data_IF_833115367174
#
_entry.id   IF_833115367174
#
_cell.length_a   1.000
_cell.length_b   1.000
_cell.length_c   1.000
_cell.angle_alpha   90.00
_cell.angle_beta   90.00
_cell.angle_gamma   90.00
#
_symmetry.space_group_name_H-M   'P 1'
#
loop_
_entity.id
_entity.type
_entity.pdbx_description
1 polymer ?
#
# COMPACT_ATOMS: atom_id res chain seq x y z
N UNK A 1 -33.92 41.21 52.21
CA UNK A 1 -33.45 41.68 50.71
C UNK A 1 -32.98 40.50 50.14
N UNK A 2 -33.38 39.53 49.66
CA UNK A 2 -33.08 38.34 49.43
C UNK A 2 -32.63 38.57 47.64
N UNK A 3 -31.06 38.73 47.32
CA UNK A 3 -30.31 39.25 46.35
C UNK A 3 -30.25 38.05 45.46
N UNK A 4 -31.08 37.98 44.28
CA UNK A 4 -30.86 36.82 43.30
C UNK A 4 -30.00 36.47 42.95
N UNK A 5 -29.20 35.28 43.28
CA UNK A 5 -27.89 34.92 42.44
C UNK A 5 -27.86 34.14 41.04
N UNK A 6 -27.73 34.33 39.87
CA UNK A 6 -28.04 33.54 39.29
C UNK A 6 -26.48 33.10 38.60
N UNK A 7 -26.88 31.78 38.10
CA UNK A 7 -25.59 30.70 37.85
C UNK A 7 -25.80 30.16 36.34
N UNK A 8 -24.85 30.52 35.65
CA UNK A 8 -25.01 30.51 33.91
C UNK A 8 -24.02 28.96 33.55
N UNK A 9 -24.71 28.02 32.95
CA UNK A 9 -23.91 26.75 32.89
C UNK A 9 -23.64 26.98 31.33
N UNK A 10 -22.69 26.69 30.71
CA UNK A 10 -22.16 26.67 29.68
C UNK A 10 -21.93 25.53 28.86
N UNK A 11 -21.96 24.93 27.80
CA UNK A 11 -21.34 23.77 26.97
C UNK A 11 -20.20 23.32 27.43
N UNK A 12 -19.98 22.22 27.35
CA UNK A 12 -18.70 21.74 27.98
C UNK A 12 -17.95 21.73 26.34
N UNK A 13 -16.24 22.22 26.10
CA UNK A 13 -16.00 21.96 24.73
C UNK A 13 -15.07 20.83 24.77
N UNK A 14 -15.60 19.88 24.03
CA UNK A 14 -14.85 18.77 23.00
C UNK A 14 -13.63 18.92 22.25
N UNK A 15 -12.74 17.66 22.52
CA UNK A 15 -12.18 17.95 20.96
C UNK A 15 -12.23 16.86 20.27
N UNK A 16 -11.54 16.64 19.08
CA UNK A 16 -11.76 15.16 18.27
C UNK A 16 -10.53 15.18 17.66
N UNK A 17 -9.96 13.94 17.53
CA UNK A 17 -8.79 13.29 17.03
C UNK A 17 -9.32 12.10 16.41
N UNK A 18 -8.33 11.61 15.46
CA UNK A 18 -8.51 10.76 14.81
C UNK A 18 -7.27 10.11 14.17
N UNK A 19 -7.33 8.56 13.41
CA UNK A 19 -6.35 8.38 12.36
C UNK A 19 -6.61 7.96 11.09
N UNK A 20 -6.40 7.58 10.00
CA UNK A 20 -6.93 7.17 8.92
C UNK A 20 -5.20 7.10 8.29
N UNK A 21 -5.56 6.04 7.13
CA UNK A 21 -4.85 5.63 6.13
C UNK A 21 -5.16 6.18 4.95
N UNK A 22 -3.98 6.92 4.26
CA UNK A 22 -4.03 7.10 3.02
C UNK A 22 -4.83 6.72 2.15
N UNK A 23 -5.89 7.19 1.29
CA UNK A 23 -7.18 7.56 0.91
C UNK A 23 -7.28 8.39 -0.66
N UNK A 24 -6.47 9.01 -0.68
CA UNK A 24 -6.52 10.26 -1.54
C UNK A 24 -7.78 11.56 -1.46
N UNK A 25 -7.80 11.25 -0.14
CA UNK A 25 -9.18 12.19 0.07
C UNK A 25 -8.86 12.76 1.41
N UNK A 26 -9.43 14.49 1.08
CA UNK A 26 -9.13 15.19 2.16
C UNK A 26 -10.60 15.29 3.34
N UNK A 27 -11.14 14.06 3.02
CA UNK A 27 -12.48 13.65 3.82
C UNK A 27 -11.89 13.45 5.13
N UNK A 28 -12.80 13.81 6.20
CA UNK A 28 -12.52 13.03 7.80
C UNK A 28 -13.80 13.02 8.27
N UNK A 29 -13.96 11.35 8.11
CA UNK A 29 -15.57 10.75 8.22
C UNK A 29 -15.28 10.84 9.46
N UNK A 30 -16.68 10.68 10.53
CA UNK A 30 -16.54 10.50 11.78
C UNK A 30 -16.25 9.07 12.11
N UNK A 31 -16.41 8.19 11.59
CA UNK A 31 -15.33 6.73 11.46
C UNK A 31 -14.74 6.91 12.16
N UNK A 32 -13.64 7.68 11.18
CA UNK A 32 -11.86 7.74 11.85
C UNK A 32 -11.60 8.87 12.88
N UNK A 33 -12.46 9.21 13.58
CA UNK A 33 -12.82 10.15 14.58
C UNK A 33 -13.58 9.58 15.74
N UNK A 34 -12.86 10.53 16.97
CA UNK A 34 -13.16 10.02 18.46
C UNK A 34 -13.40 11.46 19.18
N UNK A 35 -14.01 11.31 19.72
CA UNK A 35 -14.30 12.38 21.08
C UNK A 35 -13.88 12.66 22.06
N UNK A 36 -12.98 13.47 23.00
CA UNK A 36 -12.53 13.56 24.15
C UNK A 36 -12.87 15.12 24.64
N UNK A 37 -12.66 14.87 26.08
CA UNK A 37 -13.17 15.74 27.02
C UNK A 37 -14.61 15.81 27.82
N UNK A 38 -15.04 14.43 27.50
CA UNK A 38 -16.08 13.55 27.71
C UNK A 38 -16.33 14.35 29.55
N UNK A 39 -17.37 14.12 30.10
CA UNK A 39 -17.14 13.93 31.64
C UNK A 39 -17.82 12.76 31.83
N UNK A 40 -16.96 12.50 33.08
CA UNK A 40 -16.89 10.87 33.77
C UNK A 40 -17.33 9.70 32.48
N UNK A 41 -18.02 9.00 32.72
CA UNK A 41 -17.97 7.89 31.69
C UNK A 41 -19.25 8.26 30.30
N UNK A 42 -19.43 9.54 30.34
CA UNK A 42 -20.66 10.05 29.40
C UNK A 42 -20.03 9.38 27.68
N UNK A 43 -20.84 8.85 27.11
CA UNK A 43 -20.50 8.81 25.57
C UNK A 43 -21.57 9.88 24.71
N UNK A 44 -21.09 10.37 23.47
CA UNK A 44 -21.70 11.10 22.31
C UNK A 44 -21.61 10.18 21.04
N UNK A 45 -22.33 10.25 20.34
CA UNK A 45 -22.42 10.14 18.96
C UNK A 45 -21.97 11.20 18.02
N UNK A 46 -20.55 10.52 17.41
CA UNK A 46 -20.25 11.84 15.86
C UNK A 46 -20.74 11.38 14.25
N UNK A 47 -21.38 12.25 14.20
CA UNK A 47 -22.03 11.53 12.56
C UNK A 47 -21.35 12.72 11.58
N UNK A 48 -21.63 12.80 10.46
CA UNK A 48 -21.14 13.98 8.99
C UNK A 48 -19.45 13.37 8.82
N UNK A 49 -18.98 14.66 8.60
CA UNK A 49 -17.76 14.66 7.90
C UNK A 49 -17.19 15.67 7.22
N UNK A 50 -15.77 16.09 8.13
CA UNK A 50 -15.15 17.56 8.22
C UNK A 50 -14.28 17.04 6.89
N UNK A 51 -13.18 17.89 6.89
CA UNK A 51 -12.09 18.14 5.73
C UNK A 51 -11.00 18.45 6.61
N UNK A 52 -9.81 18.11 5.93
CA UNK A 52 -8.21 18.44 6.10
C UNK A 52 -7.74 19.23 4.85
N UNK A 53 -6.87 20.19 5.19
CA UNK A 53 -5.91 20.56 3.98
C UNK A 53 -5.83 19.96 3.28
N UNK A 54 -5.28 19.14 3.50
CA UNK A 54 -4.48 18.10 2.10
C UNK A 54 -4.89 16.25 2.88
N UNK A 55 -4.69 15.94 1.53
CA UNK A 55 -4.53 14.55 1.26
C UNK A 55 -3.66 13.45 1.61
N UNK A 56 -2.47 14.33 1.59
CA UNK A 56 -1.18 13.22 1.72
C UNK A 56 -0.91 13.20 3.47
N UNK A 57 -0.08 12.11 3.41
CA UNK A 57 0.44 11.90 5.18
C UNK A 57 1.15 12.58 5.55
N UNK A 58 0.71 12.99 7.43
CA UNK A 58 0.71 13.84 7.86
C UNK A 58 0.14 14.04 9.48
N UNK A 59 0.64 14.16 10.36
CA UNK A 59 -0.02 14.11 11.73
C UNK A 59 -0.60 15.58 11.79
N UNK A 60 -1.30 15.23 12.70
CA UNK A 60 -2.51 16.18 13.38
C UNK A 60 -2.91 16.79 12.67
N UNK A 61 -3.32 17.01 11.17
CA UNK A 61 -3.85 17.60 10.36
C UNK A 61 -5.57 18.31 11.21
N UNK A 62 -5.28 19.77 10.38
CA UNK A 62 -6.75 20.51 11.57
C UNK A 62 -7.81 19.94 10.69
N UNK A 63 -8.90 19.52 11.29
CA UNK A 63 -10.24 19.31 10.97
C UNK A 63 -11.30 20.44 10.63
N UNK A 64 -11.56 20.85 9.50
CA UNK A 64 -12.94 21.69 9.37
C UNK A 64 -14.09 20.88 9.75
N UNK A 65 -15.05 21.39 10.70
CA UNK A 65 -16.05 20.63 11.32
C UNK A 65 -16.71 20.13 9.81
N UNK A 66 -16.95 21.61 9.18
CA UNK A 66 -18.25 21.41 7.67
C UNK A 66 -19.37 20.36 8.79
N UNK A 67 -19.66 19.62 8.21
CA UNK A 67 -21.51 18.96 8.78
C UNK A 67 -20.82 17.75 9.96
N UNK A 68 -19.68 17.77 10.45
CA UNK A 68 -19.76 16.98 11.31
C UNK A 68 -20.47 17.35 12.91
N UNK A 69 -21.30 16.33 13.37
CA UNK A 69 -22.21 16.81 14.62
C UNK A 69 -22.04 16.26 15.39
N UNK A 70 -22.35 16.40 16.89
CA UNK A 70 -22.38 15.67 18.34
C UNK A 70 -24.00 15.00 18.18
N UNK A 71 -24.03 13.81 18.37
CA UNK A 71 -25.79 13.16 19.38
C UNK A 71 -25.57 12.77 20.64
N UNK A 72 -26.41 12.43 20.71
CA UNK A 72 -27.01 11.76 21.69
C UNK A 72 -26.44 10.41 22.25
N UNK A 73 -25.68 9.91 23.09
CA UNK A 73 -25.85 8.74 23.68
C UNK A 73 -25.86 8.33 24.93
N UNK A 74 -24.96 8.05 26.07
CA UNK A 74 -25.21 8.01 27.15
C UNK A 74 -25.33 9.61 27.66
N UNK A 75 -24.56 10.53 27.20
CA UNK A 75 -24.18 11.73 26.85
C UNK A 75 -25.62 12.50 26.62
N UNK A 76 -26.25 13.48 26.97
CA UNK A 76 -26.86 15.12 26.15
C UNK A 76 -25.93 16.12 25.34
N UNK A 77 -25.72 15.50 24.19
CA UNK A 77 -25.31 16.75 23.40
C UNK A 77 -25.62 18.40 23.63
N UNK A 78 -26.75 18.62 24.17
CA UNK A 78 -27.10 19.86 24.31
C UNK A 78 -25.57 20.49 25.19
N UNK A 79 -25.35 19.87 26.57
CA UNK A 79 -24.10 20.25 26.99
C UNK A 79 -22.73 20.26 26.71
N UNK A 80 -22.73 19.62 25.60
CA UNK A 80 -21.35 20.01 24.83
C UNK A 80 -21.31 20.67 23.84
N UNK A 81 -19.98 21.15 23.20
CA UNK A 81 -20.11 21.54 21.64
C UNK A 81 -18.67 21.32 21.28
N UNK A 82 -18.43 21.56 19.68
CA UNK A 82 -17.31 21.20 18.98
C UNK A 82 -16.43 22.28 19.30
N UNK A 83 -17.24 23.76 19.18
CA UNK A 83 -16.69 24.86 19.02
C UNK A 83 -15.51 25.46 19.95
N UNK A 84 -14.42 26.11 19.42
CA UNK A 84 -13.42 26.05 20.18
C UNK A 84 -12.67 25.33 20.45
N UNK A 85 -13.16 23.88 20.33
CA UNK A 85 -12.03 22.48 20.46
C UNK A 85 -11.35 22.70 19.05
N UNK A 86 -9.84 21.80 19.67
CA UNK A 86 -9.32 21.09 19.07
C UNK A 86 -9.42 20.09 18.17
N UNK A 87 -9.52 20.13 16.83
CA UNK A 87 -9.85 18.93 15.73
C UNK A 87 -8.92 18.46 14.86
N UNK A 88 -8.10 17.26 15.02
CA UNK A 88 -7.14 16.90 14.40
C UNK A 88 -7.13 15.35 14.34
N UNK A 89 -7.04 14.89 12.80
CA UNK A 89 -6.56 14.07 11.65
C UNK A 89 -5.53 13.38 11.50
N UNK A 90 -4.62 12.53 11.81
CA UNK A 90 -3.20 12.16 10.97
C UNK A 90 -3.88 11.19 9.99
N UNK A 91 -2.98 11.38 8.90
CA UNK A 91 -2.88 10.64 7.80
C UNK A 91 -1.36 9.64 7.74
N UNK A 92 -1.70 8.21 7.57
CA UNK A 92 -0.43 7.36 7.64
C UNK A 92 -0.24 6.84 6.34
N UNK A 93 0.37 6.42 5.77
CA UNK A 93 0.93 5.79 4.87
C UNK A 93 0.29 4.66 4.36
N UNK A 94 -0.53 4.72 3.05
CA UNK A 94 -1.07 3.30 2.57
C UNK A 94 0.11 2.45 1.92
N UNK A 95 0.30 0.72 3.34
CA UNK A 95 0.95 -0.23 2.78
C UNK A 95 0.80 -0.90 1.23
N UNK A 96 1.60 -0.79 1.08
CA UNK A 96 1.18 -1.36 -1.24
C UNK A 96 2.31 -2.80 -0.94
N UNK A 97 1.69 -3.58 -1.70
CA UNK A 97 2.42 -4.90 -2.00
C UNK A 97 2.69 -4.76 -3.86
N UNK A 98 4.27 -5.40 -4.48
CA UNK A 98 4.06 -5.61 -6.26
C UNK A 98 4.11 -7.35 -6.26
N UNK A 99 4.06 -7.31 -7.42
CA UNK A 99 4.10 -8.80 -8.31
C UNK A 99 4.74 -8.56 -9.74
N UNK A 100 5.85 -9.33 -10.22
CA UNK A 100 6.17 -9.33 -11.36
C UNK A 100 6.47 -10.53 -11.90
N UNK A 101 7.03 -11.26 -13.18
CA UNK A 101 7.30 -12.60 -13.64
C UNK A 101 8.97 -11.67 -14.60
N UNK A 102 9.69 -13.19 -14.80
CA UNK A 102 10.42 -12.94 -15.25
C UNK A 102 10.72 -14.43 -15.93
N UNK A 103 11.41 -15.01 -17.30
CA UNK A 103 11.72 -16.36 -17.37
C UNK A 103 13.41 -15.79 -16.84
N UNK A 104 13.35 -17.28 -16.24
CA UNK A 104 15.00 -18.29 -15.57
C UNK A 104 15.86 -17.16 -16.75
N UNK A 105 16.91 -16.98 -15.74
CA UNK A 105 18.18 -16.56 -16.36
C UNK A 105 19.09 -16.51 -15.10
N UNK A 106 19.24 -17.26 -14.10
CA UNK A 106 20.38 -17.81 -13.40
C UNK A 106 20.77 -16.89 -11.91
N UNK A 107 20.00 -15.70 -12.02
CA UNK A 107 20.55 -14.72 -11.06
C UNK A 107 19.16 -14.63 -10.10
N UNK A 108 19.67 -14.66 -9.14
CA UNK A 108 18.53 -14.03 -8.08
C UNK A 108 18.94 -12.74 -7.69
N UNK A 109 19.08 -11.68 -8.01
CA UNK A 109 18.53 -10.86 -7.90
C UNK A 109 17.55 -10.05 -9.23
N UNK A 110 16.89 -9.17 -8.35
CA UNK A 110 15.30 -8.68 -9.05
C UNK A 110 15.60 -7.40 -8.80
N UNK A 111 15.53 -6.96 -10.45
CA UNK A 111 15.70 -5.53 -10.90
C UNK A 111 13.94 -5.08 -10.78
N UNK A 112 13.89 -3.71 -10.57
CA UNK A 112 12.82 -3.20 -10.38
C UNK A 112 12.24 -3.63 -11.79
N UNK A 113 12.68 -3.22 -13.00
CA UNK A 113 12.10 -3.87 -14.03
C UNK A 113 10.92 -5.17 -14.06
N UNK A 114 11.48 -6.12 -13.12
CA UNK A 114 10.69 -7.53 -13.04
C UNK A 114 9.36 -7.19 -12.15
N UNK A 115 9.19 -6.40 -11.62
CA UNK A 115 8.05 -6.18 -11.29
C UNK A 115 7.51 -4.92 -11.91
N UNK A 116 5.98 -5.21 -12.50
CA UNK A 116 5.69 -4.41 -12.93
C UNK A 116 4.34 -4.04 -12.11
N UNK A 117 3.54 -5.35 -11.33
CA UNK A 117 2.11 -4.81 -11.04
C UNK A 117 1.88 -4.26 -9.37
N UNK A 118 1.57 -3.03 -9.23
CA UNK A 118 1.73 -2.56 -8.11
C UNK A 118 -0.11 -2.93 -7.45
N UNK A 119 -0.25 -3.38 -6.14
CA UNK A 119 -2.06 -4.35 -5.48
C UNK A 119 -1.65 -2.88 -4.51
N UNK A 120 -3.19 -2.22 -4.31
CA UNK A 120 -3.50 -1.49 -3.26
C UNK A 120 -3.01 0.09 -3.51
N UNK A 121 -3.02 0.38 -4.90
CA UNK A 121 -3.07 1.82 -5.07
C UNK A 121 -3.88 2.66 -4.69
N UNK A 122 -4.28 3.77 -4.12
CA UNK A 122 -5.48 4.37 -4.39
C UNK A 122 -6.14 4.76 -5.94
N UNK A 123 -7.22 4.68 -6.60
CA UNK A 123 -7.79 4.58 -8.07
C UNK A 123 -7.33 6.03 -8.60
N UNK A 124 -6.59 5.30 -9.79
CA UNK A 124 -6.08 6.67 -10.71
C UNK A 124 -4.58 7.04 -10.19
N UNK A 125 -3.99 6.70 -9.40
CA UNK A 125 -2.52 6.68 -8.95
C UNK A 125 -1.67 5.64 -9.55
N UNK A 126 -0.59 6.05 -9.99
CA UNK A 126 0.76 5.34 -10.31
C UNK A 126 1.60 5.99 -9.63
N UNK A 127 2.84 4.59 -9.29
CA UNK A 127 4.31 5.12 -8.52
C UNK A 127 5.41 4.03 -9.77
N UNK A 128 6.30 4.95 -9.57
CA UNK A 128 7.41 3.93 -10.18
C UNK A 128 8.22 3.55 -8.83
N UNK A 129 8.83 2.52 -9.73
CA UNK A 129 9.97 1.57 -8.52
C UNK A 129 11.45 1.36 -9.00
N UNK A 130 12.41 1.87 -8.50
CA UNK A 130 13.33 1.72 -8.32
C UNK A 130 14.30 0.84 -7.62
N UNK A 131 15.66 0.76 -8.24
CA UNK A 131 16.67 -0.35 -7.20
C UNK A 131 16.62 -1.66 -7.53
N UNK A 132 16.92 -2.99 -6.44
CA UNK A 132 16.61 -4.21 -6.77
C UNK A 132 16.17 -4.80 -5.46
N UNK A 133 16.11 -5.95 -5.57
CA UNK A 133 15.90 -7.02 -4.50
C UNK A 133 16.75 -8.34 -4.70
N UNK A 134 16.36 -9.08 -3.99
CA UNK A 134 16.63 -10.61 -3.84
C UNK A 134 15.58 -12.10 -3.84
N UNK A 135 15.87 -12.85 -4.29
CA UNK A 135 14.68 -13.91 -4.27
C UNK A 135 16.00 -15.35 -3.90
N UNK A 136 15.54 -15.64 -2.63
CA UNK A 136 16.41 -17.36 -2.14
C UNK A 136 16.81 -17.94 -3.02
N UNK A 137 16.74 -17.83 -4.23
CA UNK A 137 16.44 -19.30 -5.21
C UNK A 137 16.22 -18.74 -6.38
N UNK A 138 17.28 -18.50 -7.58
CA UNK A 138 17.49 -18.47 -9.08
C UNK A 138 15.98 -19.74 -9.74
N UNK A 139 15.74 -20.50 -8.85
CA UNK A 139 15.27 -21.77 -9.59
C UNK A 139 13.48 -21.16 -9.89
N UNK A 140 13.43 -21.38 -11.22
CA UNK A 140 11.90 -21.51 -11.70
C UNK A 140 11.16 -21.76 -10.26
N UNK A 141 10.04 -21.22 -10.43
CA UNK A 141 8.61 -21.19 -9.27
C UNK A 141 8.31 -19.99 -9.10
N UNK A 142 6.64 -20.00 -8.50
CA UNK A 142 5.97 -18.99 -8.34
C UNK A 142 5.67 -18.09 -6.92
N UNK A 143 4.90 -16.85 -6.90
CA UNK A 143 5.46 -16.20 -5.72
C UNK A 143 6.09 -16.12 -4.80
N UNK A 144 7.45 -16.07 -5.42
CA UNK A 144 9.07 -16.23 -4.40
C UNK A 144 9.00 -15.08 -3.83
N UNK A 145 8.99 -14.93 -2.24
CA UNK A 145 9.49 -13.79 -1.85
C UNK A 145 10.33 -12.55 -1.93
N UNK A 146 10.41 -11.70 -2.43
CA UNK A 146 11.62 -10.71 -2.57
C UNK A 146 11.87 -10.41 -1.26
N UNK A 147 13.04 -10.08 -1.12
CA UNK A 147 13.85 -9.74 0.04
C UNK A 147 13.87 -8.07 -0.39
N UNK A 148 13.41 -6.97 -0.13
CA UNK A 148 13.43 -5.65 -0.63
C UNK A 148 14.63 -5.22 -0.97
N UNK A 149 15.79 -5.03 -0.14
CA UNK A 149 16.91 -4.34 -0.88
C UNK A 149 17.04 -3.21 -0.30
N UNK A 150 17.14 -2.61 -1.81
CA UNK A 150 17.27 -1.05 -2.23
C UNK A 150 16.50 -0.69 -3.03
N UNK A 151 15.23 -1.69 -3.03
CA UNK A 151 13.65 -1.45 -3.58
C UNK A 151 13.58 -0.09 -3.54
N UNK A 152 13.04 0.82 -3.86
CA UNK A 152 12.31 2.44 -3.52
C UNK A 152 11.52 2.84 -4.09
N UNK A 153 9.97 3.67 -3.51
CA UNK A 153 9.41 4.03 -4.37
C UNK A 153 9.81 5.12 -4.90
N UNK A 154 9.30 5.49 -6.01
CA UNK A 154 9.23 6.80 -7.03
C UNK A 154 8.01 7.53 -6.90
N UNK A 155 7.80 8.81 -7.23
CA UNK A 155 6.78 9.38 -7.66
C UNK A 155 6.11 8.93 -9.14
N UNK A 156 5.06 8.55 -9.19
CA UNK A 156 4.28 8.79 -10.44
C UNK A 156 3.50 9.67 -10.64
N UNK A 157 1.87 9.45 -10.81
CA UNK A 157 1.01 10.37 -11.03
C UNK A 157 1.09 11.02 -9.35
N UNK A 158 0.65 9.59 -8.44
CA UNK A 158 0.41 9.81 -6.74
C UNK A 158 2.42 9.91 -6.33
N UNK A 159 1.81 10.92 -5.29
CA UNK A 159 3.56 10.93 -4.50
C UNK A 159 3.33 9.80 -3.82
N UNK A 160 5.00 8.69 -3.79
CA UNK A 160 5.38 7.85 -2.90
C UNK A 160 5.78 8.41 -1.39
N UNK A 161 5.37 9.68 -0.94
CA UNK A 161 5.52 9.23 0.26
C UNK A 161 4.55 9.53 1.11
N UNK A 162 3.59 9.00 -0.05
CA UNK A 162 1.93 8.92 0.76
C UNK A 162 2.06 7.26 0.84
N UNK A 163 3.03 6.49 0.45
CA UNK A 163 3.04 4.97 0.05
C UNK A 163 4.16 4.15 0.92
N UNK A 164 3.94 3.47 1.43
CA UNK A 164 5.16 2.41 2.05
C UNK A 164 4.81 0.76 1.19
N UNK A 165 6.22 0.64 0.50
CA UNK A 165 6.29 -1.12 -0.03
C UNK A 165 6.17 -1.93 1.26
N UNK A 166 5.27 -2.99 1.60
CA UNK A 166 5.21 -3.89 2.11
C UNK A 166 5.91 -5.32 2.11
N UNK A 167 5.28 -5.63 0.94
CA UNK A 167 6.52 -6.77 -0.05
C UNK A 167 6.22 -6.68 -1.27
N UNK A 168 7.04 -7.70 -2.10
CA UNK A 168 7.40 -8.10 -3.48
C UNK A 168 7.20 -9.65 -3.08
N UNK A 169 6.60 -9.95 -4.93
CA UNK A 169 6.88 -11.04 -5.20
C UNK A 169 7.15 -11.58 -6.79
N UNK A 170 8.09 -12.71 -6.86
CA UNK A 170 8.48 -12.61 -8.45
C UNK A 170 8.16 -13.91 -8.70
N UNK A 171 7.54 -14.51 -9.56
CA UNK A 171 7.39 -15.71 -10.44
C UNK A 171 8.61 -15.99 -11.68
N UNK A 172 9.17 -16.66 -11.58
CA UNK A 172 10.16 -17.14 -12.40
C UNK A 172 9.74 -18.61 -13.17
N UNK A 173 9.69 -18.19 -14.32
CA UNK A 173 9.51 -19.01 -15.45
C UNK A 173 10.21 -19.82 -16.04
N UNK A 174 10.14 -21.05 -16.50
CA UNK A 174 11.07 -21.42 -17.76
C UNK A 174 11.39 -20.50 -18.56
N UNK A 175 12.77 -20.81 -19.28
CA UNK A 175 13.27 -20.36 -20.18
C UNK A 175 13.18 -20.98 -21.10
N UNK A 176 12.75 -20.58 -22.01
CA UNK A 176 12.72 -21.44 -23.81
C UNK A 176 14.27 -21.85 -24.13
N UNK A 177 14.37 -23.27 -24.62
CA UNK A 177 15.45 -23.38 -25.20
C UNK A 177 15.10 -23.85 -26.77
N UNK A 178 15.78 -23.48 -27.71
CA UNK A 178 15.98 -24.29 -29.11
C UNK A 178 17.21 -25.31 -29.43
N UNK A 179 16.42 -26.32 -29.95
CA UNK A 179 17.61 -27.29 -29.92
C UNK A 179 17.90 -27.18 -31.46
N UNK A 180 18.94 -27.53 -32.75
CA UNK A 180 19.33 -28.01 -33.58
C UNK A 180 20.53 -28.61 -34.07
N UNK A 181 20.38 -29.59 -35.00
CA UNK A 181 21.49 -31.01 -35.15
C UNK A 181 21.10 -30.79 -36.80
N UNK A 182 21.63 -31.79 -37.11
CA UNK A 182 21.70 -32.35 -38.79
C UNK A 182 21.99 -33.97 -38.74
N UNK A 183 21.40 -34.57 -39.49
CA UNK A 183 21.68 -35.83 -40.09
C UNK A 183 21.80 -36.12 -41.30
N UNK A 184 22.80 -36.97 -41.44
CA UNK A 184 23.16 -37.59 -43.08
C UNK A 184 22.15 -38.16 -43.19
N UNK A 185 21.51 -38.25 -44.64
CA UNK A 185 20.62 -39.36 -45.26
C UNK A 185 21.28 -41.16 -44.86
N UNK A 186 20.15 -41.69 -44.49
CA UNK A 186 20.10 -42.92 -44.10
C UNK A 186 19.38 -43.75 -44.52
N UNK A 187 18.52 -43.74 -45.27
CA UNK A 187 17.01 -43.98 -45.84
C UNK A 187 16.10 -44.44 -44.28
N UNK A 188 16.01 -44.03 -43.67
CA UNK A 188 15.41 -43.26 -42.23
C UNK A 188 14.98 -41.90 -42.09
N UNK A 189 13.25 -41.88 -40.95
CA UNK A 189 13.01 -40.49 -40.46
C UNK A 189 13.28 -40.96 -39.21
N UNK A 190 14.41 -42.07 -38.53
CA UNK A 190 14.91 -41.89 -37.40
C UNK A 190 15.31 -40.68 -36.73
N UNK A 191 14.91 -40.05 -35.80
CA UNK A 191 16.12 -38.43 -35.07
C UNK A 191 16.34 -39.30 -33.74
N UNK A 192 17.66 -39.46 -33.51
CA UNK A 192 18.78 -39.89 -32.40
C UNK A 192 18.91 -38.49 -31.78
N UNK A 193 19.44 -38.37 -30.40
CA UNK A 193 19.72 -37.00 -29.74
C UNK A 193 20.96 -37.02 -30.03
N UNK A 194 21.76 -37.72 -30.99
CA UNK A 194 23.55 -37.37 -31.15
C UNK A 194 23.30 -36.78 -32.63
N UNK A 195 21.66 -36.40 -33.14
CA UNK A 195 21.71 -35.66 -34.29
C UNK A 195 21.59 -34.58 -33.94
N UNK A 196 21.58 -33.97 -32.45
CA UNK A 196 21.62 -32.56 -32.35
C UNK A 196 23.14 -32.25 -31.63
N UNK A 197 23.56 -31.25 -31.92
CA UNK A 197 25.07 -30.09 -31.77
C UNK A 197 24.61 -29.43 -30.91
N UNK A 198 23.74 -28.63 -30.77
CA UNK A 198 23.80 -27.12 -30.22
C UNK A 198 22.30 -27.22 -29.89
N UNK A 199 22.51 -26.49 -28.31
CA UNK A 199 21.56 -25.66 -27.96
C UNK A 199 21.32 -24.69 -27.95
N UNK A 200 20.46 -23.33 -28.06
CA UNK A 200 20.54 -22.10 -27.76
C UNK A 200 19.75 -21.96 -26.51
N UNK A 201 19.68 -20.86 -26.37
CA UNK A 201 19.01 -20.15 -24.88
C UNK A 201 19.62 -20.82 -23.82
N UNK A 202 20.31 -21.24 -23.60
CA UNK A 202 20.79 -21.46 -22.43
C UNK A 202 21.68 -20.27 -21.35
N UNK A 203 21.57 -20.43 -19.82
CA UNK A 203 21.82 -19.05 -19.43
C UNK A 203 23.34 -19.17 -19.30
N UNK A 204 24.35 -18.25 -19.24
CA UNK A 204 25.50 -18.48 -19.83
C UNK A 204 26.20 -19.14 -18.51
N UNK A 205 27.28 -19.58 -18.38
CA UNK A 205 27.74 -20.73 -17.76
C UNK A 205 27.25 -22.10 -16.84
N UNK A 206 26.21 -22.30 -17.88
CA UNK A 206 25.40 -23.50 -17.57
C UNK A 206 25.53 -24.46 -18.55
N UNK A 207 25.54 -25.70 -18.76
CA UNK A 207 25.48 -27.34 -19.27
C UNK A 207 24.35 -27.97 -19.17
N UNK A 208 24.07 -28.35 -20.56
CA UNK A 208 22.74 -29.37 -20.55
C UNK A 208 22.89 -30.73 -21.62
N UNK A 209 23.13 -31.52 -20.95
CA UNK A 209 23.22 -32.87 -22.07
C UNK A 209 22.14 -33.37 -22.59
N UNK A 210 22.14 -34.36 -23.71
CA UNK A 210 20.88 -35.47 -24.33
C UNK A 210 21.41 -36.23 -24.34
#
# INVERSE_FOLDING_TARGET
>A
NGSTRTLNITPRILNISGTRVYDGTTNAVSSDLTLSNLVGSETLALSGTGTITSANVGNSKSVSLNTLAINNDTGVASNYTLNGGTHQLSVSQRSISMSGSRSYNGSTTVNSSDLSVFNNLVSGETLDITGSGTVSSANVGLSKSVTIGSLSLSNGTGSSANYTLGSATLDITQKSLTISGSKVYDGTNVIQGSNFSTFSGIVSGETLSM
#
